data_IF_011972096083
#
_entry.id   IF_011972096083
#
_cell.length_a   1.000
_cell.length_b   1.000
_cell.length_c   1.000
_cell.angle_alpha   90.00
_cell.angle_beta   90.00
_cell.angle_gamma   90.00
#
_symmetry.space_group_name_H-M   'P 1'
#
loop_
_entity.id
_entity.type
_entity.pdbx_description
1 polymer ?
#
# COMPACT_ATOMS: atom_id res chain seq x y z
N UNK A 1 -4.48 15.88 -63.00
CA UNK A 1 -3.77 15.10 -62.34
C UNK A 1 -2.86 15.68 -60.80
N UNK A 2 -3.24 14.69 -59.77
CA UNK A 2 -3.46 15.15 -58.43
C UNK A 2 -1.59 15.18 -58.17
N UNK A 3 -1.89 15.90 -57.10
CA UNK A 3 -0.10 15.76 -55.92
C UNK A 3 0.18 14.92 -55.35
N UNK A 4 1.28 14.81 -55.18
CA UNK A 4 1.98 13.67 -53.92
C UNK A 4 1.65 13.50 -52.70
N UNK A 5 1.43 12.25 -51.97
CA UNK A 5 0.98 12.27 -51.03
C UNK A 5 2.00 12.33 -49.74
N UNK A 6 0.97 13.23 -49.09
CA UNK A 6 1.62 14.13 -48.15
C UNK A 6 1.99 12.95 -46.88
N UNK A 7 2.53 13.23 -46.05
CA UNK A 7 3.24 12.08 -44.83
C UNK A 7 2.15 12.66 -43.53
N UNK A 8 1.02 11.39 -43.58
CA UNK A 8 0.07 11.47 -42.16
C UNK A 8 0.93 11.59 -41.01
N UNK A 9 1.29 12.70 -40.79
CA UNK A 9 1.65 13.12 -39.23
C UNK A 9 0.27 12.68 -38.62
N UNK A 10 0.19 11.50 -37.66
CA UNK A 10 -1.21 11.06 -36.68
C UNK A 10 -1.17 12.23 -35.92
N UNK A 11 -2.62 12.65 -35.93
CA UNK A 11 -2.90 13.75 -34.55
C UNK A 11 -2.58 13.11 -33.32
N UNK A 12 -2.82 11.51 -33.31
CA UNK A 12 -2.30 10.91 -31.84
C UNK A 12 -0.70 11.92 -31.59
N UNK A 13 0.06 11.73 -32.36
CA UNK A 13 1.13 12.55 -32.03
C UNK A 13 1.08 14.47 -31.65
N UNK A 14 0.41 14.53 -32.24
CA UNK A 14 0.16 16.05 -31.72
C UNK A 14 -0.56 16.25 -30.73
N UNK A 15 -1.49 15.63 -30.47
CA UNK A 15 -2.31 15.59 -28.81
C UNK A 15 -0.98 14.67 -27.94
N UNK A 16 -0.58 13.95 -28.28
CA UNK A 16 0.51 13.72 -27.03
C UNK A 16 1.57 14.76 -26.48
N UNK A 17 2.10 15.64 -27.72
CA UNK A 17 2.91 16.63 -27.85
C UNK A 17 2.28 17.70 -27.27
N UNK A 18 1.11 17.80 -27.27
CA UNK A 18 0.25 19.15 -26.58
C UNK A 18 -0.20 18.98 -25.07
N UNK A 19 -0.49 17.01 -24.69
CA UNK A 19 -0.16 16.96 -23.28
C UNK A 19 0.84 16.96 -22.63
N UNK A 20 2.31 16.85 -23.51
CA UNK A 20 3.01 17.14 -22.46
C UNK A 20 3.77 18.31 -22.80
N UNK A 21 3.37 19.24 -22.96
CA UNK A 21 4.06 20.90 -22.80
C UNK A 21 5.17 21.12 -21.73
N UNK A 22 6.38 20.50 -21.58
CA UNK A 22 7.64 20.59 -21.09
C UNK A 22 8.17 21.72 -21.91
N UNK A 23 8.25 23.11 -21.69
CA UNK A 23 9.05 23.78 -22.16
C UNK A 23 10.49 23.49 -22.47
N UNK A 24 11.05 23.36 -23.62
CA UNK A 24 12.17 22.88 -24.09
C UNK A 24 13.00 24.20 -23.05
N UNK A 25 13.96 23.43 -22.19
CA UNK A 25 14.98 24.10 -21.28
C UNK A 25 15.83 24.66 -22.23
N UNK A 26 15.55 25.97 -22.25
CA UNK A 26 16.56 27.00 -22.69
C UNK A 26 17.42 27.05 -21.43
N UNK A 27 18.21 26.99 -21.73
CA UNK A 27 19.19 26.97 -20.79
C UNK A 27 20.00 28.39 -20.58
N UNK A 28 18.95 28.98 -19.10
CA UNK A 28 18.91 30.09 -19.02
C UNK A 28 20.47 29.82 -17.55
N UNK A 29 21.35 30.66 -18.01
CA UNK A 29 22.78 31.06 -16.96
C UNK A 29 21.67 31.50 -15.64
N UNK A 30 21.25 30.30 -15.03
CA UNK A 30 21.68 30.54 -13.19
C UNK A 30 22.77 30.32 -12.00
N UNK A 31 23.20 30.63 -11.26
CA UNK A 31 24.75 30.46 -11.01
C UNK A 31 24.50 29.34 -9.32
N UNK A 32 23.86 28.31 -9.93
CA UNK A 32 23.63 27.27 -8.52
C UNK A 32 23.98 25.86 -9.21
N UNK A 33 25.04 25.68 -9.10
CA UNK A 33 25.37 24.09 -9.21
C UNK A 33 25.30 23.48 -10.40
N UNK A 34 26.12 22.06 -10.55
CA UNK A 34 26.57 21.17 -11.72
C UNK A 34 25.02 20.43 -11.43
N UNK A 35 24.00 20.87 -11.02
CA UNK A 35 22.89 19.37 -11.18
C UNK A 35 22.88 18.74 -12.86
N UNK A 36 23.01 19.81 -13.96
CA UNK A 36 22.37 19.55 -14.96
C UNK A 36 23.62 18.39 -16.12
N UNK A 37 24.62 18.91 -15.49
CA UNK A 37 25.88 18.49 -16.54
C UNK A 37 25.41 16.88 -16.85
N UNK A 38 25.36 15.93 -15.76
CA UNK A 38 24.80 14.53 -15.61
C UNK A 38 23.56 14.31 -16.85
N UNK A 39 22.96 15.20 -17.53
CA UNK A 39 21.72 15.22 -18.03
C UNK A 39 22.18 15.71 -19.58
N UNK A 40 22.96 16.69 -19.51
CA UNK A 40 23.49 17.42 -20.82
C UNK A 40 24.19 16.88 -21.98
N UNK A 41 24.44 15.62 -21.53
CA UNK A 41 24.97 14.70 -22.34
C UNK A 41 24.06 13.51 -23.07
N UNK A 42 23.36 13.61 -22.74
CA UNK A 42 21.79 12.78 -23.38
C UNK A 42 21.08 13.00 -24.29
N UNK A 43 20.39 12.79 -25.09
CA UNK A 43 19.89 13.32 -26.31
C UNK A 43 18.81 13.66 -25.91
N UNK A 44 18.23 15.12 -25.79
CA UNK A 44 16.70 15.82 -25.41
C UNK A 44 15.93 14.65 -25.56
N UNK A 45 14.82 15.06 -24.62
CA UNK A 45 13.44 14.45 -24.62
C UNK A 45 12.84 14.04 -26.24
N UNK A 46 12.37 13.21 -27.00
CA UNK A 46 12.20 12.85 -27.80
C UNK A 46 10.90 11.88 -27.89
N UNK A 47 9.49 12.66 -28.04
CA UNK A 47 8.69 11.45 -28.07
C UNK A 47 8.96 9.97 -28.58
N UNK A 48 9.03 10.55 -30.08
CA UNK A 48 9.17 9.35 -31.18
C UNK A 48 11.02 8.39 -30.31
N UNK A 49 11.79 8.67 -30.35
CA UNK A 49 12.79 8.27 -29.38
C UNK A 49 12.29 7.03 -28.11
N UNK A 50 11.53 8.03 -26.89
CA UNK A 50 10.78 7.11 -26.17
C UNK A 50 9.68 6.36 -26.42
N UNK A 51 8.97 6.26 -27.33
CA UNK A 51 7.95 5.02 -28.16
C UNK A 51 8.82 4.17 -28.75
N UNK A 52 10.01 4.08 -29.86
CA UNK A 52 10.96 3.18 -30.26
C UNK A 52 11.23 2.61 -28.92
N UNK A 53 11.73 2.89 -27.89
CA UNK A 53 12.58 2.52 -26.91
C UNK A 53 11.64 2.02 -26.20
N UNK A 54 10.69 2.46 -26.18
CA UNK A 54 9.42 1.47 -24.53
C UNK A 54 8.86 0.49 -25.40
N UNK A 55 8.23 0.10 -27.06
CA UNK A 55 7.92 -0.59 -27.64
C UNK A 55 9.53 -2.36 -27.60
N UNK A 56 10.41 -1.71 -27.73
CA UNK A 56 11.85 -2.58 -27.56
C UNK A 56 12.10 -3.10 -26.00
N UNK A 57 11.81 -2.28 -25.20
CA UNK A 57 12.01 -2.86 -23.86
C UNK A 57 10.06 -3.77 -23.27
N UNK A 58 9.34 -3.42 -23.63
CA UNK A 58 7.91 -4.22 -23.96
C UNK A 58 8.02 -5.59 -24.48
N UNK A 59 9.00 -5.51 -25.60
CA UNK A 59 9.20 -7.30 -26.14
C UNK A 59 10.24 -7.65 -25.59
N UNK A 60 11.07 -6.97 -24.24
CA UNK A 60 12.07 -7.92 -23.84
C UNK A 60 11.62 -8.08 -22.54
N UNK A 61 10.75 -7.40 -21.63
CA UNK A 61 10.79 -7.54 -20.24
C UNK A 61 9.74 -8.75 -19.64
N UNK A 62 9.36 -9.14 -21.16
CA UNK A 62 8.25 -10.46 -20.34
C UNK A 62 8.92 -11.56 -19.61
N UNK A 63 10.48 -11.70 -19.67
CA UNK A 63 11.07 -12.52 -18.57
C UNK A 63 11.01 -12.17 -17.26
N UNK A 64 11.22 -10.36 -17.40
CA UNK A 64 11.31 -9.99 -15.61
C UNK A 64 9.99 -10.31 -15.39
N UNK A 65 8.78 -10.13 -15.58
CA UNK A 65 7.43 -10.80 -15.39
C UNK A 65 7.10 -12.11 -15.11
N UNK A 66 7.75 -12.86 -15.91
CA UNK A 66 7.28 -14.51 -16.15
C UNK A 66 8.09 -14.92 -14.42
N UNK A 67 9.28 -14.36 -13.98
CA UNK A 67 10.00 -14.50 -12.82
C UNK A 67 9.07 -14.00 -11.78
N UNK A 68 8.26 -12.76 -11.69
CA UNK A 68 8.00 -12.09 -11.10
C UNK A 68 6.07 -12.88 -10.05
N UNK A 69 5.60 -13.54 -11.24
CA UNK A 69 4.30 -13.93 -11.53
C UNK A 69 5.36 -15.44 -11.01
N UNK A 70 6.08 -16.00 -11.09
CA UNK A 70 6.62 -17.39 -10.34
C UNK A 70 7.12 -17.40 -9.36
N UNK A 71 7.84 -16.04 -8.58
CA UNK A 71 7.39 -16.00 -7.29
C UNK A 71 6.67 -15.77 -6.43
N UNK A 72 5.47 -15.34 -7.19
CA UNK A 72 3.72 -14.83 -6.38
C UNK A 72 3.53 -16.23 -6.33
N UNK A 73 3.63 -17.10 -7.16
CA UNK A 73 2.91 -18.20 -7.54
C UNK A 73 3.51 -19.15 -6.21
N UNK A 74 4.72 -19.15 -5.95
CA UNK A 74 5.17 -19.69 -5.27
C UNK A 74 5.19 -19.06 -3.60
N UNK A 75 5.19 -18.06 -3.87
CA UNK A 75 5.09 -17.52 -1.97
C UNK A 75 3.63 -17.80 -1.66
N UNK A 76 2.03 -17.86 -2.59
CA UNK A 76 0.77 -17.54 -2.81
C UNK A 76 0.48 -19.15 -2.63
N UNK A 77 1.66 -20.13 -2.52
CA UNK A 77 0.69 -21.55 -3.01
C UNK A 77 0.01 -21.39 -3.50
N UNK A 78 -0.21 -21.51 -5.14
CA UNK A 78 -0.95 -21.14 -6.39
C UNK A 78 -0.92 -22.52 -6.83
N UNK A 79 0.15 -22.95 -7.12
CA UNK A 79 0.31 -24.33 -8.10
C UNK A 79 0.38 -25.82 -7.23
N UNK A 80 -0.04 -25.49 -5.68
CA UNK A 80 -0.35 -26.77 -4.85
C UNK A 80 0.85 -26.94 -3.75
N UNK A 81 0.54 -27.51 -2.75
CA UNK A 81 1.57 -27.72 -1.61
C UNK A 81 2.90 -28.13 -1.73
N UNK A 82 2.79 -29.33 -2.90
CA UNK A 82 4.10 -30.21 -3.16
C UNK A 82 5.26 -29.03 -3.73
N UNK A 83 4.77 -28.05 -4.54
CA UNK A 83 5.50 -27.32 -5.82
C UNK A 83 5.90 -26.25 -4.54
N UNK A 84 5.51 -25.57 -3.74
CA UNK A 84 5.83 -24.65 -2.87
C UNK A 84 6.70 -24.75 -2.19
N UNK A 85 6.31 -26.45 -1.10
CA UNK A 85 7.43 -27.16 0.15
C UNK A 85 8.46 -27.66 -0.63
N UNK A 86 8.57 -27.68 -1.93
CA UNK A 86 10.01 -28.03 -2.59
C UNK A 86 11.03 -27.25 -2.81
N UNK A 87 10.17 -25.95 -3.16
CA UNK A 87 11.27 -24.52 -3.33
C UNK A 87 11.55 -24.34 -2.15
N UNK A 88 10.89 -24.49 -1.13
CA UNK A 88 10.94 -23.88 0.65
C UNK A 88 12.35 -25.40 1.00
N UNK A 89 12.22 -26.24 0.94
CA UNK A 89 12.92 -27.15 1.21
C UNK A 89 14.50 -26.97 0.45
N UNK A 90 14.26 -26.64 -0.93
CA UNK A 90 15.67 -25.81 -1.72
C UNK A 90 16.27 -24.27 -0.86
N UNK A 91 14.97 -23.66 -0.61
CA UNK A 91 15.50 -22.54 0.14
C UNK A 91 15.90 -22.77 1.75
N UNK A 92 15.37 -23.82 2.40
CA UNK A 92 16.10 -24.29 3.77
C UNK A 92 17.78 -24.65 3.77
N UNK A 93 18.07 -25.82 2.71
CA UNK A 93 19.19 -26.23 2.34
C UNK A 93 20.01 -24.98 1.95
N UNK A 94 20.33 -23.64 1.17
CA UNK A 94 20.79 -22.95 0.83
C UNK A 94 21.14 -21.94 2.15
N UNK A 95 19.99 -22.04 3.25
CA UNK A 95 20.24 -21.35 4.62
C UNK A 95 21.31 -21.92 5.48
N UNK A 96 21.11 -23.54 5.53
CA UNK A 96 21.50 -24.04 6.57
C UNK A 96 23.18 -24.33 5.76
N UNK A 97 23.68 -24.03 4.34
CA UNK A 97 24.64 -23.52 3.80
C UNK A 97 25.03 -22.64 3.12
N UNK A 98 25.24 -21.62 3.47
CA UNK A 98 25.55 -20.50 2.66
C UNK A 98 26.47 -19.79 1.67
N UNK A 99 27.13 -20.31 1.87
CA UNK A 99 28.45 -20.55 0.65
C UNK A 99 28.41 -21.37 -0.74
N UNK A 100 27.15 -22.20 -0.26
CA UNK A 100 26.44 -22.94 -1.58
C UNK A 100 25.33 -21.38 -2.89
N UNK A 101 25.12 -20.24 -1.77
CA UNK A 101 24.92 -19.28 -2.94
C UNK A 101 26.01 -18.99 -3.87
N UNK A 102 27.26 -18.95 -3.34
CA UNK A 102 28.41 -18.68 -4.04
C UNK A 102 28.38 -19.53 -5.49
N UNK A 103 28.53 -21.05 -5.50
CA UNK A 103 27.79 -21.98 -6.64
C UNK A 103 26.94 -22.04 -7.32
N UNK A 104 25.51 -21.13 -6.98
CA UNK A 104 24.73 -21.27 -7.19
C UNK A 104 24.46 -20.71 -8.74
N UNK A 105 24.92 -19.19 -8.96
CA UNK A 105 25.73 -18.68 -10.19
C UNK A 105 26.11 -19.64 -11.64
N UNK A 106 26.97 -20.45 -11.12
CA UNK A 106 28.04 -21.25 -11.84
C UNK A 106 27.05 -22.47 -12.21
N UNK A 107 26.07 -23.01 -11.27
CA UNK A 107 25.01 -24.25 -11.68
C UNK A 107 24.08 -23.48 -12.24
N UNK A 108 23.67 -22.18 -12.56
CA UNK A 108 22.52 -21.51 -13.46
C UNK A 108 22.92 -21.87 -14.46
N UNK A 109 24.20 -21.40 -14.99
CA UNK A 109 25.04 -21.35 -16.36
C UNK A 109 25.63 -22.54 -16.57
N UNK A 110 25.61 -23.62 -15.87
CA UNK A 110 26.06 -25.30 -16.19
C UNK A 110 24.58 -25.36 -16.53
N UNK A 111 23.45 -25.47 -16.00
CA UNK A 111 21.90 -25.73 -16.43
C UNK A 111 21.81 -25.18 -17.40
N UNK A 112 21.62 -24.00 -18.07
CA UNK A 112 21.55 -23.03 -19.17
C UNK A 112 22.33 -23.65 -20.42
N UNK A 113 23.95 -24.01 -20.00
CA UNK A 113 24.71 -24.60 -21.37
C UNK A 113 23.75 -25.88 -21.72
N UNK A 114 23.75 -26.69 -20.54
CA UNK A 114 23.03 -28.11 -20.48
C UNK A 114 22.16 -28.50 -21.55
N UNK A 115 20.73 -27.59 -21.17
CA UNK A 115 19.68 -26.97 -21.80
C UNK A 115 19.76 -26.83 -23.09
N UNK A 116 20.76 -25.89 -23.07
CA UNK A 116 20.85 -25.29 -24.70
C UNK A 116 21.41 -26.29 -25.77
N UNK A 117 22.70 -27.41 -24.98
CA UNK A 117 23.52 -28.11 -25.28
C UNK A 117 22.78 -29.27 -26.19
N UNK A 118 21.48 -29.69 -25.93
CA UNK A 118 20.14 -30.57 -26.72
C UNK A 118 19.75 -29.67 -27.48
N UNK A 119 19.83 -28.81 -27.57
CA UNK A 119 18.58 -28.00 -28.99
C UNK A 119 19.70 -28.46 -30.42
N UNK A 120 18.68 -28.82 -31.63
CA UNK A 120 20.02 -28.99 -32.79
C UNK A 120 19.92 -27.76 -33.58
N UNK A 121 21.36 -27.23 -33.88
CA UNK A 121 21.61 -26.12 -34.61
C UNK A 121 20.23 -25.54 -35.34
N UNK A 122 19.17 -24.35 -35.00
CA UNK A 122 18.48 -24.10 -35.90
C UNK A 122 19.43 -24.04 -37.19
N UNK A 123 18.43 -24.57 -38.61
CA UNK A 123 19.32 -24.25 -39.76
C UNK A 123 18.87 -22.85 -40.70
N UNK A 124 20.09 -22.24 -40.14
CA UNK A 124 20.37 -21.19 -40.98
C UNK A 124 19.48 -20.49 -42.38
N UNK A 125 18.17 -20.92 -42.30
CA UNK A 125 17.40 -20.99 -43.80
C UNK A 125 16.91 -19.89 -43.37
N UNK A 126 17.57 -18.28 -43.87
CA UNK A 126 16.63 -17.79 -44.71
C UNK A 126 16.05 -18.06 -45.92
N UNK A 127 14.82 -18.43 -45.70
CA UNK A 127 13.93 -17.94 -47.18
C UNK A 127 12.14 -18.59 -46.55
N UNK A 128 11.15 -17.42 -47.27
CA UNK A 128 10.08 -17.51 -46.76
C UNK A 128 9.53 -18.62 -47.04
N UNK A 129 8.61 -19.45 -46.57
CA UNK A 129 7.14 -20.50 -47.16
C UNK A 129 6.72 -20.77 -46.38
N UNK A 130 5.31 -21.14 -46.35
CA UNK A 130 4.22 -21.38 -45.82
C UNK A 130 4.33 -22.96 -45.13
N UNK A 131 4.58 -23.32 -44.37
CA UNK A 131 4.16 -24.84 -43.61
C UNK A 131 2.92 -24.77 -42.49
N UNK A 132 2.62 -25.60 -42.30
CA UNK A 132 1.33 -25.83 -41.43
C UNK A 132 1.92 -26.32 -40.28
N UNK A 133 2.17 -25.95 -38.86
CA UNK A 133 2.49 -26.72 -38.06
C UNK A 133 0.90 -27.73 -37.14
N UNK A 134 1.75 -28.78 -36.97
CA UNK A 134 0.94 -30.31 -36.05
C UNK A 134 1.19 -29.99 -34.79
N UNK A 135 0.22 -30.16 -33.97
CA UNK A 135 0.31 -29.97 -32.47
C UNK A 135 0.16 -31.23 -31.54
N UNK A 136 1.57 -31.52 -31.66
CA UNK A 136 1.64 -33.01 -31.00
C UNK A 136 2.63 -33.01 -29.85
N UNK A 137 3.56 -31.73 -29.75
CA UNK A 137 4.81 -31.94 -28.74
C UNK A 137 4.92 -30.65 -27.70
N UNK A 138 3.80 -30.65 -27.12
CA UNK A 138 3.73 -29.88 -25.58
C UNK A 138 3.46 -30.59 -24.41
N UNK A 139 4.98 -31.48 -23.99
CA UNK A 139 4.98 -32.37 -22.72
C UNK A 139 5.76 -31.58 -22.40
N UNK A 140 6.67 -30.48 -22.08
CA UNK A 140 7.41 -30.37 -20.69
C UNK A 140 7.15 -28.62 -20.70
N UNK A 141 6.86 -27.87 -19.79
CA UNK A 141 7.05 -26.74 -19.68
C UNK A 141 8.25 -26.16 -19.75
N UNK A 142 8.90 -25.74 -20.64
CA UNK A 142 9.83 -25.01 -20.96
C UNK A 142 9.92 -23.62 -20.58
N UNK A 143 10.51 -23.05 -19.59
CA UNK A 143 10.62 -21.34 -19.70
C UNK A 143 10.51 -21.16 -20.65
N UNK A 144 9.81 -19.72 -21.29
CA UNK A 144 9.56 -19.38 -22.71
C UNK A 144 11.12 -18.29 -23.20
N UNK A 145 11.74 -19.48 -23.60
CA UNK A 145 12.93 -19.18 -24.57
C UNK A 145 12.18 -18.18 -25.12
N UNK A 146 12.20 -16.70 -24.64
CA UNK A 146 11.93 -15.59 -24.75
C UNK A 146 12.01 -14.99 -26.50
N UNK A 147 10.85 -15.63 -26.89
CA UNK A 147 10.31 -15.14 -27.94
C UNK A 147 9.86 -13.70 -27.83
N UNK A 148 10.56 -12.44 -28.79
CA UNK A 148 10.39 -11.22 -28.21
C UNK A 148 8.99 -11.25 -28.78
N UNK A 149 8.51 -10.51 -27.67
CA UNK A 149 6.79 -10.69 -27.79
C UNK A 149 6.50 -8.92 -28.99
N UNK A 150 6.32 -10.03 -30.20
CA UNK A 150 5.66 -9.27 -31.20
C UNK A 150 4.33 -8.66 -30.74
N UNK A 151 4.72 -7.32 -31.36
CA UNK A 151 4.18 -6.03 -31.44
C UNK A 151 2.17 -6.43 -31.63
N UNK A 152 1.70 -6.15 -30.44
CA UNK A 152 0.13 -6.23 -30.70
C UNK A 152 0.02 -8.02 -30.56
N UNK A 153 0.87 -8.81 -30.16
CA UNK A 153 0.70 -10.20 -29.23
C UNK A 153 -0.16 -10.25 -28.19
N UNK A 154 -0.75 -11.20 -27.62
CA UNK A 154 -0.85 -11.33 -26.16
C UNK A 154 -0.08 -11.28 -25.01
N UNK A 155 0.90 -11.87 -25.46
CA UNK A 155 2.29 -11.65 -24.69
C UNK A 155 2.56 -10.14 -24.62
N UNK A 156 2.76 -9.53 -25.75
CA UNK A 156 3.29 -8.02 -25.38
C UNK A 156 1.79 -7.52 -24.78
N UNK A 157 0.59 -7.55 -24.89
CA UNK A 157 -0.46 -6.68 -24.26
C UNK A 157 -0.30 -7.21 -22.74
N UNK A 158 0.07 -8.84 -22.12
CA UNK A 158 0.49 -8.92 -20.83
C UNK A 158 1.39 -8.03 -20.69
N UNK A 159 2.66 -7.96 -21.08
CA UNK A 159 3.45 -7.13 -20.41
C UNK A 159 3.25 -5.37 -20.11
N UNK A 160 2.64 -5.08 -21.01
CA UNK A 160 1.73 -3.51 -21.33
C UNK A 160 1.00 -3.43 -19.79
N UNK A 161 0.23 -4.12 -19.39
CA UNK A 161 -0.74 -4.72 -18.22
C UNK A 161 0.45 -5.02 -16.73
N UNK A 162 1.03 -5.55 -17.02
CA UNK A 162 1.84 -5.90 -15.75
C UNK A 162 2.67 -4.48 -15.33
N UNK A 163 3.50 -3.57 -16.23
CA UNK A 163 4.17 -2.55 -16.34
C UNK A 163 3.16 -1.64 -15.66
N UNK A 164 1.60 -1.45 -15.97
CA UNK A 164 1.11 -0.21 -15.86
C UNK A 164 0.72 -0.85 -13.96
N UNK A 165 0.16 -1.70 -13.94
CA UNK A 165 0.45 -2.21 -12.39
C UNK A 165 1.72 -1.93 -11.36
N UNK A 166 3.03 -2.06 -11.70
CA UNK A 166 4.29 -2.04 -11.28
C UNK A 166 4.20 -0.37 -11.31
N UNK A 167 3.86 0.16 -12.32
CA UNK A 167 3.82 2.07 -11.96
C UNK A 167 3.08 2.21 -11.20
N UNK A 168 1.55 1.74 -10.65
CA UNK A 168 1.05 2.36 -9.46
C UNK A 168 1.66 1.75 -8.22
N UNK A 169 2.00 0.39 -8.57
CA UNK A 169 3.06 -0.06 -7.05
C UNK A 169 4.18 0.81 -6.30
N UNK A 170 4.74 0.79 -7.34
CA UNK A 170 6.55 1.73 -7.53
C UNK A 170 5.88 3.58 -6.80
N UNK A 171 4.69 3.89 -6.73
CA UNK A 171 4.08 5.49 -6.62
C UNK A 171 3.80 4.95 -5.23
N UNK A 172 3.15 4.31 -4.93
CA UNK A 172 2.26 3.54 -3.90
C UNK A 172 3.48 3.81 -2.46
N UNK A 173 4.49 2.90 -3.24
CA UNK A 173 5.32 2.20 -1.94
C UNK A 173 6.71 3.13 -1.82
N UNK A 174 6.62 4.49 -2.65
CA UNK A 174 7.34 5.74 -2.72
C UNK A 174 6.55 6.66 -1.99
N UNK A 175 5.48 7.06 -1.93
CA UNK A 175 5.04 7.54 -0.84
C UNK A 175 4.79 7.02 0.32
N UNK A 176 4.56 5.97 0.48
CA UNK A 176 4.90 5.01 1.72
C UNK A 176 5.96 5.48 2.23
N UNK A 177 7.09 5.28 1.74
CA UNK A 177 8.38 5.14 2.07
C UNK A 177 9.10 6.40 2.13
N UNK A 178 8.53 7.79 1.48
CA UNK A 178 8.92 8.65 1.37
C UNK A 178 9.15 9.76 3.32
N UNK A 179 8.16 9.70 3.73
CA UNK A 179 8.32 9.61 5.46
C UNK A 179 9.37 9.39 6.03
N UNK A 180 9.81 8.06 5.85
CA UNK A 180 10.92 7.27 6.94
C UNK A 180 12.09 7.90 6.26
N UNK A 181 12.13 8.64 5.17
CA UNK A 181 13.52 9.29 4.49
C UNK A 181 13.87 10.61 5.63
N UNK A 182 12.94 11.02 6.96
CA UNK A 182 13.16 11.52 7.65
C UNK A 182 13.94 11.01 8.58
N UNK A 183 13.59 9.58 8.91
CA UNK A 183 14.07 8.88 10.17
C UNK A 183 15.75 8.82 9.78
N UNK A 184 15.89 8.66 8.34
CA UNK A 184 17.31 8.19 7.42
C UNK A 184 18.14 9.99 7.86
N UNK A 185 18.08 10.93 7.64
CA UNK A 185 18.41 11.86 7.66
C UNK A 185 18.82 12.48 8.86
N UNK A 186 20.24 12.51 9.07
CA UNK A 186 20.41 13.61 10.20
C UNK A 186 19.62 14.98 10.95
N UNK A 187 18.79 15.18 10.68
CA UNK A 187 17.89 16.50 10.45
C UNK A 187 17.02 16.15 11.65
N UNK A 188 16.59 14.85 12.03
CA UNK A 188 16.03 14.82 13.44
C UNK A 188 16.49 13.90 14.51
N UNK A 189 16.26 14.39 15.83
CA UNK A 189 16.72 14.09 16.79
C UNK A 189 16.43 12.71 17.31
N UNK A 190 15.55 11.69 16.85
CA UNK A 190 15.43 10.71 16.33
C UNK A 190 16.61 10.14 15.85
N UNK A 191 17.30 10.36 15.03
CA UNK A 191 18.11 9.98 13.55
C UNK A 191 18.83 9.36 14.07
N UNK A 192 19.91 10.37 15.37
CA UNK A 192 21.32 9.69 16.33
C UNK A 192 21.06 8.44 16.87
N UNK A 193 19.80 8.40 17.96
CA UNK A 193 19.75 7.30 18.74
C UNK A 193 19.36 5.88 17.78
N UNK A 194 18.49 6.29 16.75
CA UNK A 194 18.23 4.79 15.57
C UNK A 194 19.89 4.65 15.37
N UNK A 195 20.60 5.70 14.99
CA UNK A 195 21.53 5.42 14.02
C UNK A 195 22.67 4.47 14.87
N UNK A 196 22.51 4.90 16.23
CA UNK A 196 23.35 3.91 17.38
C UNK A 196 22.52 2.95 17.34
N UNK A 197 21.45 2.63 17.38
CA UNK A 197 20.94 1.51 18.17
C UNK A 197 21.05 0.35 16.49
N UNK A 198 21.28 0.89 15.61
CA UNK A 198 21.52 0.19 14.30
C UNK A 198 22.91 0.15 14.46
N UNK A 199 23.72 0.92 14.73
CA UNK A 199 25.35 0.60 14.91
C UNK A 199 25.54 -0.65 15.84
N UNK A 200 24.79 -0.57 17.12
CA UNK A 200 24.96 -1.27 17.87
C UNK A 200 24.58 -2.45 18.36
N UNK A 201 22.90 -2.43 17.41
CA UNK A 201 22.48 -3.89 16.88
C UNK A 201 22.86 -4.95 15.84
N UNK A 202 23.40 -3.94 14.26
CA UNK A 202 24.34 -4.74 13.84
C UNK A 202 25.77 -5.46 13.76
N UNK A 203 26.62 -5.32 14.92
CA UNK A 203 27.46 -5.56 15.29
C UNK A 203 27.59 -6.94 16.10
N UNK A 204 26.45 -7.17 16.99
CA UNK A 204 26.15 -8.69 17.28
C UNK A 204 25.51 -9.39 16.56
N UNK A 205 24.62 -8.95 15.62
CA UNK A 205 24.10 -9.31 14.53
C UNK A 205 25.36 -10.13 14.08
N UNK A 206 26.51 -10.12 13.40
CA UNK A 206 27.13 -10.75 12.69
C UNK A 206 27.71 -11.94 13.78
N UNK A 207 27.56 -11.49 14.67
CA UNK A 207 27.96 -12.87 15.55
C UNK A 207 27.11 -14.41 15.93
N UNK A 208 25.72 -13.53 15.68
CA UNK A 208 24.74 -14.69 15.94
C UNK A 208 24.76 -15.13 14.23
N UNK A 209 24.28 -16.62 14.91
CA UNK A 209 23.89 -17.70 13.65
C UNK A 209 23.11 -17.22 12.28
N UNK A 210 23.36 -16.53 11.92
CA UNK A 210 22.70 -15.80 10.83
C UNK A 210 21.49 -16.85 9.57
N UNK A 211 22.48 -17.89 9.89
CA UNK A 211 21.85 -19.53 9.03
C UNK A 211 20.07 -19.44 9.99
N UNK A 212 20.27 -19.72 11.29
CA UNK A 212 19.09 -19.75 11.62
C UNK A 212 17.81 -18.45 11.71
N UNK A 213 18.46 -17.30 12.02
CA UNK A 213 17.70 -16.31 11.49
C UNK A 213 17.22 -16.23 10.03
N UNK A 214 17.87 -16.42 9.05
CA UNK A 214 17.21 -16.22 7.62
C UNK A 214 16.38 -17.40 7.38
N UNK A 215 16.47 -18.41 7.62
CA UNK A 215 15.67 -20.17 7.83
C UNK A 215 14.19 -19.56 9.08
N UNK A 216 14.43 -19.44 9.72
CA UNK A 216 13.23 -18.88 10.48
C UNK A 216 12.80 -17.49 9.74
N UNK A 217 13.32 -16.77 9.49
CA UNK A 217 12.51 -15.28 8.66
C UNK A 217 12.00 -16.28 7.35
N UNK A 218 12.74 -17.08 6.53
CA UNK A 218 11.97 -17.00 5.32
C UNK A 218 10.89 -18.06 5.23
N UNK A 219 11.03 -19.06 6.07
CA UNK A 219 10.15 -20.63 6.53
C UNK A 219 9.09 -19.35 7.51
N UNK A 220 9.35 -18.90 8.17
CA UNK A 220 8.09 -17.79 8.55
C UNK A 220 7.09 -16.98 7.69
N UNK A 221 8.14 -16.50 6.26
CA UNK A 221 7.12 -15.95 5.77
C UNK A 221 6.41 -16.92 4.78
N UNK A 222 6.90 -17.83 4.28
CA UNK A 222 6.39 -18.91 3.67
C UNK A 222 5.39 -19.57 4.39
N UNK A 223 5.17 -19.97 5.30
CA UNK A 223 4.08 -20.47 6.80
C UNK A 223 2.97 -19.34 6.85
N UNK A 224 3.10 -18.19 7.09
CA UNK A 224 2.07 -16.94 7.09
C UNK A 224 2.09 -16.89 5.63
N UNK A 225 1.87 -16.94 5.04
CA UNK A 225 1.42 -17.34 3.50
C UNK A 225 0.23 -18.04 2.95
N UNK A 226 0.67 -19.49 3.74
CA UNK A 226 -0.16 -20.39 3.58
C UNK A 226 -1.21 -20.18 3.76
N UNK A 227 -2.33 -20.84 2.94
CA UNK A 227 -3.91 -20.94 2.83
C UNK A 227 -4.26 -21.06 4.12
N UNK A 228 -4.24 -21.99 5.02
CA UNK A 228 -4.92 -22.25 6.16
C UNK A 228 -3.99 -21.71 7.19
N UNK A 229 -3.26 -21.18 7.49
CA UNK A 229 -2.84 -20.01 8.13
C UNK A 229 -3.19 -18.77 8.13
N UNK A 230 -3.90 -18.23 6.84
CA UNK A 230 -4.13 -17.05 6.36
C UNK A 230 -5.34 -16.60 7.04
N UNK A 231 -6.45 -17.85 6.75
CA UNK A 231 -7.61 -18.53 6.77
C UNK A 231 -7.31 -18.08 8.75
N UNK A 232 -6.95 -19.35 9.31
CA UNK A 232 -6.89 -19.19 10.63
C UNK A 232 -6.39 -17.78 11.30
N UNK A 233 -5.37 -17.00 10.82
CA UNK A 233 -4.69 -16.01 11.64
C UNK A 233 -5.55 -14.92 11.08
N UNK A 234 -6.13 -14.69 9.78
CA UNK A 234 -6.05 -13.10 8.96
C UNK A 234 -8.08 -13.01 8.51
N UNK A 235 -8.77 -14.12 8.24
CA UNK A 235 -10.08 -13.94 8.88
C UNK A 235 -10.75 -13.71 9.88
N UNK A 236 -11.85 -13.39 9.39
CA UNK A 236 -12.79 -12.89 10.33
C UNK A 236 -12.75 -13.12 12.04
N UNK A 237 -12.52 -14.48 11.99
CA UNK A 237 -12.89 -15.12 13.03
C UNK A 237 -11.03 -15.62 13.68
N UNK A 238 -10.28 -15.15 12.79
CA UNK A 238 -8.90 -15.44 13.17
C UNK A 238 -8.33 -15.00 14.65
N UNK A 239 -7.14 -15.51 14.85
CA UNK A 239 -6.60 -15.29 16.03
C UNK A 239 -6.36 -13.52 16.62
N UNK A 240 -5.47 -12.94 15.38
CA UNK A 240 -5.40 -11.88 15.38
C UNK A 240 -6.33 -11.12 15.14
N UNK A 241 -7.15 -10.78 14.70
CA UNK A 241 -8.70 -10.70 14.52
C UNK A 241 -9.29 -10.26 15.74
N UNK A 242 -9.37 -11.69 16.57
CA UNK A 242 -9.44 -11.41 18.27
C UNK A 242 -8.59 -11.02 19.50
N UNK A 243 -7.24 -10.58 18.54
CA UNK A 243 -6.51 -10.29 19.43
C UNK A 243 -7.16 -8.81 19.30
N UNK A 244 -6.26 -8.58 20.80
CA UNK A 244 -6.05 -6.55 21.47
C UNK A 244 -4.98 -6.22 20.79
N UNK A 245 -3.77 -6.77 20.29
CA UNK A 245 -2.52 -6.82 19.96
C UNK A 245 -2.40 -5.08 18.86
N UNK A 246 -3.18 -5.76 17.93
CA UNK A 246 -3.05 -5.15 16.61
C UNK A 246 -3.47 -3.58 17.24
N UNK A 247 -4.48 -3.24 17.37
CA UNK A 247 -5.08 -2.65 18.11
C UNK A 247 -3.83 -1.33 18.58
N UNK A 248 -3.45 -2.13 19.47
CA UNK A 248 -2.57 -1.39 20.64
C UNK A 248 -0.93 -1.52 19.63
N UNK A 249 -0.71 -2.11 18.77
CA UNK A 249 0.53 -1.52 17.77
C UNK A 249 0.28 -0.59 16.72
N UNK A 250 -0.60 -0.44 16.63
CA UNK A 250 -1.02 0.95 15.54
C UNK A 250 -1.26 2.01 16.73
N UNK A 251 -2.17 1.98 17.58
CA UNK A 251 -1.91 3.32 18.39
C UNK A 251 -0.87 3.34 19.07
N UNK A 252 0.20 2.29 19.27
CA UNK A 252 1.45 3.02 20.29
C UNK A 252 2.74 3.08 18.44
N UNK A 253 2.57 2.88 17.85
CA UNK A 253 3.26 3.18 16.40
C UNK A 253 2.74 4.28 16.37
N UNK A 254 1.86 4.79 16.13
CA UNK A 254 1.34 6.27 15.60
C UNK A 254 1.10 7.09 17.02
N UNK A 255 1.34 6.89 18.33
CA UNK A 255 2.34 8.03 19.21
C UNK A 255 3.29 8.18 18.92
N UNK A 256 4.46 7.07 18.80
CA UNK A 256 5.54 7.65 18.31
C UNK A 256 6.07 8.54 17.25
N UNK A 257 4.97 8.03 16.20
CA UNK A 257 5.24 8.79 14.99
C UNK A 257 5.02 10.76 15.22
N UNK A 258 3.82 10.56 16.23
CA UNK A 258 3.22 12.15 16.34
C UNK A 258 4.15 12.50 17.43
N UNK A 259 4.88 11.76 18.10
CA UNK A 259 5.81 12.31 19.49
C UNK A 259 7.13 12.95 18.45
N UNK A 260 7.73 12.28 17.43
CA UNK A 260 8.77 12.66 16.70
C UNK A 260 8.32 13.64 15.74
N UNK A 261 7.39 13.82 15.76
CA UNK A 261 7.13 15.28 14.86
C UNK A 261 6.47 16.47 15.90
N UNK A 262 6.82 16.66 17.05
CA UNK A 262 6.37 17.53 17.68
C UNK A 262 7.50 18.86 17.00
N UNK A 263 7.31 19.62 17.32
CA UNK A 263 7.92 20.83 17.70
C UNK A 263 8.74 21.12 19.10
N UNK A 264 9.71 21.98 18.98
CA UNK A 264 10.73 22.10 20.25
C UNK A 264 9.47 23.03 21.13
N UNK A 265 8.76 24.20 20.60
CA UNK A 265 7.41 24.85 21.97
C UNK A 265 6.78 23.88 22.29
N UNK A 266 6.38 22.48 21.67
CA UNK A 266 5.41 21.57 22.11
C UNK A 266 5.59 20.71 23.13
N UNK A 267 6.92 20.45 23.18
CA UNK A 267 8.09 19.61 23.81
C UNK A 267 8.15 20.41 25.12
N UNK A 268 8.34 21.75 24.60
CA UNK A 268 8.83 22.81 25.90
C UNK A 268 7.37 22.93 26.73
N UNK A 269 6.51 22.66 26.28
CA UNK A 269 5.23 22.92 26.83
C UNK A 269 4.82 22.41 28.61
N UNK A 270 4.58 23.02 29.31
CA UNK A 270 4.37 22.47 31.13
C UNK A 270 3.49 21.29 30.71
N UNK A 271 2.16 20.98 29.84
CA UNK A 271 1.54 20.55 30.12
C UNK A 271 0.63 19.90 28.56
N UNK A 272 0.70 18.78 28.55
CA UNK A 272 0.27 18.41 26.88
C UNK A 272 -1.24 17.73 27.70
N UNK A 273 -2.46 17.99 27.17
CA UNK A 273 -3.14 17.39 27.29
C UNK A 273 -4.38 17.16 25.84
N UNK A 274 -5.01 15.93 26.31
CA UNK A 274 -5.98 15.60 25.22
C UNK A 274 -7.03 15.32 25.34
N UNK A 275 -7.98 16.58 24.20
CA UNK A 275 -9.07 16.26 23.90
C UNK A 275 -10.01 15.41 23.33
N UNK A 276 -10.72 14.89 23.78
CA UNK A 276 -11.87 14.15 22.66
C UNK A 276 -13.19 14.62 22.56
N UNK A 277 -13.60 13.71 21.50
CA UNK A 277 -14.91 13.89 21.18
C UNK A 277 -15.26 13.05 20.37
N UNK A 278 -16.36 12.75 20.33
CA UNK A 278 -17.05 10.76 20.35
C UNK A 278 -18.12 11.09 18.55
N UNK A 279 -18.00 10.06 17.87
CA UNK A 279 -18.94 10.02 16.90
C UNK A 279 -19.58 9.06 16.69
N UNK A 280 -21.15 9.70 16.64
CA UNK A 280 -22.23 8.56 16.70
C UNK A 280 -22.99 8.31 15.70
N UNK A 281 -23.10 6.89 15.41
CA UNK A 281 -23.58 6.33 13.93
C UNK A 281 -25.01 5.28 14.48
N UNK A 282 -25.58 5.43 13.25
CA UNK A 282 -26.86 4.45 13.34
C UNK A 282 -26.99 3.59 12.26
N UNK A 283 -27.41 2.43 12.08
CA UNK A 283 -27.35 1.39 10.84
C UNK A 283 -28.50 2.01 10.86
N UNK A 284 -28.76 2.27 9.26
CA UNK A 284 -30.25 2.14 8.27
C UNK A 284 -30.29 1.30 7.60
N UNK A 285 -31.55 1.10 7.17
CA UNK A 285 -32.16 -0.10 6.34
C UNK A 285 -32.36 0.11 5.20
N UNK A 286 -32.54 -0.35 3.83
CA UNK A 286 -33.04 0.09 2.62
C UNK A 286 -34.48 0.39 2.97
N UNK A 287 -34.66 2.32 3.20
CA UNK A 287 -36.39 2.10 2.79
C UNK A 287 -36.65 1.38 1.33
N UNK A 288 -37.52 0.63 1.50
CA UNK A 288 -38.39 0.44 0.29
C UNK A 288 -39.23 1.61 -0.48
N UNK A 289 -39.33 2.41 0.31
CA UNK A 289 -40.11 4.07 -0.06
C UNK A 289 -39.36 5.06 -0.61
N UNK A 290 -38.22 4.61 -1.82
CA UNK A 290 -38.23 5.97 -2.63
C UNK A 290 -38.11 4.92 -4.09
N UNK A 291 -39.00 4.79 -4.97
CA UNK A 291 -38.92 4.41 -6.15
C UNK A 291 -39.53 5.74 -6.89
N UNK A 292 -38.59 6.84 -6.67
CA UNK A 292 -39.21 8.12 -7.49
C UNK A 292 -38.44 7.37 -8.87
N UNK A 293 -39.66 7.90 -9.61
CA UNK A 293 -39.95 7.92 -11.38
C UNK A 293 -38.85 8.51 -12.07
N UNK A 294 -37.93 8.87 -11.80
CA UNK A 294 -36.55 9.35 -12.33
C UNK A 294 -35.38 8.65 -11.88
N UNK A 295 -35.06 7.59 -12.02
CA UNK A 295 -33.31 7.25 -12.17
C UNK A 295 -32.95 7.47 -10.52
N UNK A 296 -34.10 6.40 -9.38
CA UNK A 296 -33.08 6.74 -8.02
C UNK A 296 -32.24 5.69 -8.01
N UNK A 297 -31.28 6.22 -6.68
CA UNK A 297 -30.29 5.50 -6.53
C UNK A 297 -30.52 4.82 -5.24
N UNK A 298 -30.36 3.50 -5.34
CA UNK A 298 -31.16 2.24 -3.92
C UNK A 298 -29.91 2.49 -2.72
N UNK A 299 -30.82 3.35 -1.85
CA UNK A 299 -30.00 3.93 -0.91
C UNK A 299 -29.73 2.77 0.03
N UNK A 300 -28.50 1.72 -0.42
CA UNK A 300 -27.66 0.79 0.36
C UNK A 300 -27.78 0.42 2.07
N UNK A 301 -28.32 -0.50 2.86
CA UNK A 301 -27.93 -0.36 3.98
C UNK A 301 -26.66 -0.34 4.47
N UNK A 302 -26.69 0.61 5.35
CA UNK A 302 -25.48 1.37 5.99
C UNK A 302 -25.64 1.85 6.98
N UNK A 303 -24.23 1.79 7.92
CA UNK A 303 -23.91 3.17 8.85
C UNK A 303 -24.40 4.61 8.75
N UNK A 304 -25.30 5.37 9.29
CA UNK A 304 -24.59 7.08 8.82
C UNK A 304 -24.82 7.13 9.37
N UNK A 305 -24.46 8.85 10.15
CA UNK A 305 -24.38 10.36 11.19
C UNK A 305 -25.27 10.27 10.37
N UNK A 306 -25.49 11.68 11.15
CA UNK A 306 -25.47 13.22 10.70
C UNK A 306 -27.34 13.27 11.45
N UNK A 307 -27.64 14.33 11.55
CA UNK A 307 -29.37 14.58 12.58
C UNK A 307 -30.32 13.69 11.48
N UNK A 308 -30.28 13.52 9.96
CA UNK A 308 -30.99 13.04 9.52
C UNK A 308 -31.30 11.36 9.61
N UNK A 309 -29.81 10.59 10.53
CA UNK A 309 -30.13 9.04 10.15
C UNK A 309 -30.45 8.82 11.50
N UNK A 310 -30.04 9.74 12.76
CA UNK A 310 -29.94 9.36 14.46
C UNK A 310 -31.53 9.69 14.50
N UNK A 311 -32.26 9.19 15.63
CA UNK A 311 -33.01 9.27 16.11
C UNK A 311 -33.39 10.63 16.87
N UNK A 312 -34.21 11.29 17.38
CA UNK A 312 -34.29 12.54 17.96
C UNK A 312 -34.18 12.93 19.40
N UNK A 313 -34.14 11.09 19.92
CA UNK A 313 -33.78 10.55 21.43
C UNK A 313 -32.32 10.08 21.24
N UNK A 314 -31.77 9.90 20.42
CA UNK A 314 -30.27 9.80 20.06
C UNK A 314 -29.51 11.03 20.38
N UNK A 315 -27.89 10.83 20.96
CA UNK A 315 -26.96 11.49 21.23
C UNK A 315 -26.93 12.04 19.88
N UNK A 316 -26.81 12.80 19.43
CA UNK A 316 -26.28 13.71 18.32
C UNK A 316 -24.76 13.32 17.46
N UNK A 317 -24.40 13.54 16.38
CA UNK A 317 -23.75 12.95 15.56
C UNK A 317 -22.28 13.01 16.17
N UNK A 318 -22.41 14.15 16.46
CA UNK A 318 -21.07 14.61 17.20
C UNK A 318 -20.91 15.23 19.02
N UNK A 319 -20.19 14.65 19.81
CA UNK A 319 -20.72 14.77 20.88
C UNK A 319 -19.11 14.88 21.97
N UNK A 320 -19.09 16.03 22.91
CA UNK A 320 -17.94 16.08 23.83
C UNK A 320 -17.66 14.84 24.76
N UNK A 321 -19.09 14.87 25.37
CA UNK A 321 -19.11 14.14 26.16
C UNK A 321 -19.62 12.67 26.27
N UNK A 322 -18.75 11.70 27.27
CA UNK A 322 -19.68 10.33 27.37
C UNK A 322 -20.48 10.25 27.76
N UNK A 323 -21.36 10.91 28.13
CA UNK A 323 -22.88 10.99 28.76
C UNK A 323 -23.63 11.14 27.21
N UNK A 324 -23.08 12.54 26.06
CA UNK A 324 -23.47 12.63 24.96
C UNK A 324 -24.09 14.00 25.17
N UNK A 325 -23.99 14.90 26.46
CA UNK A 325 -24.69 16.01 27.12
C UNK A 325 -24.40 17.39 25.90
N UNK A 326 -22.95 17.40 24.78
CA UNK A 326 -22.38 18.51 24.40
C UNK A 326 -22.50 18.45 22.72
N UNK A 327 -23.03 19.19 21.83
CA UNK A 327 -23.07 18.80 20.59
C UNK A 327 -22.15 19.34 20.08
N UNK A 328 -20.93 18.63 19.05
CA UNK A 328 -20.27 19.92 18.43
C UNK A 328 -20.68 20.72 17.17
N UNK A 329 -20.43 21.84 17.07
CA UNK A 329 -20.71 22.24 15.67
C UNK A 329 -20.23 21.93 14.16
N UNK A 330 -21.14 21.21 13.68
CA UNK A 330 -21.31 20.70 12.50
C UNK A 330 -20.95 22.01 11.42
N UNK A 331 -19.91 22.94 10.86
CA UNK A 331 -19.45 23.62 9.72
C UNK A 331 -18.92 22.60 8.50
N UNK A 332 -19.54 22.65 7.64
CA UNK A 332 -19.28 22.08 6.34
C UNK A 332 -18.31 21.44 6.18
N UNK A 333 -16.93 20.89 6.72
CA UNK A 333 -15.60 20.95 6.39
C UNK A 333 -14.93 20.58 7.61
N UNK A 334 -14.96 21.15 8.43
CA UNK A 334 -13.92 21.24 10.19
C UNK A 334 -14.75 21.09 11.31
N UNK A 335 -14.79 20.06 12.53
CA UNK A 335 -15.22 19.52 13.35
C UNK A 335 -14.41 21.47 14.05
N UNK A 336 -15.39 21.81 14.63
CA UNK A 336 -15.03 23.19 15.20
C UNK A 336 -15.37 23.22 16.89
N UNK A 337 -14.02 22.23 17.51
CA UNK A 337 -14.20 22.45 18.57
C UNK A 337 -13.41 23.74 19.33
N UNK A 338 -14.44 24.52 20.10
CA UNK A 338 -13.70 25.38 20.90
C UNK A 338 -12.94 25.05 22.19
N UNK A 339 -12.11 25.42 22.29
CA UNK A 339 -11.26 25.48 23.43
C UNK A 339 -11.28 26.70 24.36
N UNK A 340 -10.84 26.38 25.68
CA UNK A 340 -10.98 27.13 26.77
C UNK A 340 -9.97 28.07 26.15
N UNK A 341 -10.17 29.49 26.73
CA UNK A 341 -9.14 30.21 26.97
C UNK A 341 -7.92 29.76 27.30
N UNK A 342 -6.67 30.20 26.31
CA UNK A 342 -4.95 29.64 26.57
C UNK A 342 -5.22 28.55 26.16
N UNK A 343 -5.84 27.70 25.45
CA UNK A 343 -5.30 26.40 24.53
C UNK A 343 -5.46 26.36 23.18
N UNK A 344 -4.34 25.68 22.85
CA UNK A 344 -4.60 25.62 21.49
C UNK A 344 -3.94 24.05 20.86
N UNK A 345 -4.74 23.53 19.89
CA UNK A 345 -4.01 22.76 19.18
C UNK A 345 -2.88 22.38 18.92
N UNK A 346 -2.19 21.06 18.67
CA UNK A 346 -1.29 20.79 17.93
C UNK A 346 -1.56 20.55 16.78
N UNK A 347 -0.72 21.82 15.70
CA UNK A 347 -0.72 21.56 14.47
C UNK A 347 -0.35 20.94 14.07
N UNK A 348 0.40 19.77 14.00
CA UNK A 348 1.26 18.87 13.18
C UNK A 348 0.22 17.24 13.22
N UNK A 349 -0.68 17.67 14.55
CA UNK A 349 -1.61 16.68 14.95
C UNK A 349 -3.03 16.75 13.86
N UNK A 350 -3.31 15.89 13.52
CA UNK A 350 -4.93 15.68 12.92
C UNK A 350 -5.84 15.23 14.29
N UNK A 351 -6.86 15.13 14.17
CA UNK A 351 -8.34 14.07 14.96
C UNK A 351 -8.15 13.01 14.49
N UNK A 352 -7.23 12.14 16.00
CA UNK A 352 -7.31 10.33 15.79
C UNK A 352 -8.21 9.35 16.44
N UNK A 353 -8.84 8.34 15.55
CA UNK A 353 -9.39 7.40 15.95
C UNK A 353 -8.43 6.67 17.55
N UNK A 354 -9.02 6.52 18.53
CA UNK A 354 -9.31 5.76 19.89
C UNK A 354 -9.03 4.16 19.65
N UNK A 355 -8.13 3.67 19.03
CA UNK A 355 -8.02 2.53 18.52
C UNK A 355 -8.29 1.52 19.63
N UNK A 356 -8.06 1.60 21.33
CA UNK A 356 -8.12 0.93 22.10
C UNK A 356 -9.54 0.67 22.73
N UNK A 357 -10.16 1.87 22.75
CA UNK A 357 -11.37 2.07 23.06
C UNK A 357 -11.49 1.88 24.59
N UNK A 358 -10.62 2.47 25.39
CA UNK A 358 -10.17 2.59 26.99
C UNK A 358 -11.33 2.88 28.03
N UNK A 359 -12.27 3.56 27.26
CA UNK A 359 -13.41 4.02 27.56
C UNK A 359 -14.92 3.53 27.42
N UNK A 360 -14.59 2.09 27.05
CA UNK A 360 -15.40 1.29 27.26
C UNK A 360 -15.03 0.08 27.49
N UNK A 361 -15.89 -0.72 28.61
CA UNK A 361 -15.34 -2.15 29.31
C UNK A 361 -14.78 -2.99 28.16
N UNK A 362 -15.66 -3.43 27.35
CA UNK A 362 -15.62 -4.11 26.27
C UNK A 362 -14.55 -4.23 24.80
N UNK A 363 -13.94 -2.53 25.06
CA UNK A 363 -13.04 -2.45 24.02
C UNK A 363 -14.09 -2.25 22.52
N UNK A 364 -13.33 -2.05 21.67
CA UNK A 364 -13.48 -1.51 20.30
C UNK A 364 -12.83 -2.71 19.17
N UNK A 365 -13.88 -2.38 18.16
CA UNK A 365 -13.27 -3.41 17.27
C UNK A 365 -12.26 -2.33 16.56
N UNK A 366 -11.50 -2.92 15.35
CA UNK A 366 -10.08 -2.54 14.44
C UNK A 366 -9.74 -1.07 13.89
N UNK A 367 -11.07 -0.44 14.20
CA UNK A 367 -11.28 0.94 13.57
C UNK A 367 -12.04 1.61 14.68
N UNK A 368 -11.24 1.09 16.17
CA UNK A 368 -12.28 1.71 17.24
C UNK A 368 -14.02 2.13 17.36
N UNK A 369 -14.75 1.57 16.70
CA UNK A 369 -15.67 1.69 16.77
C UNK A 369 -16.34 0.47 18.25
N UNK A 370 -17.05 1.22 18.75
CA UNK A 370 -17.88 0.49 19.94
C UNK A 370 -19.32 0.33 19.81
N UNK A 371 -19.71 -0.79 19.52
CA UNK A 371 -21.29 -1.24 19.35
C UNK A 371 -22.68 -1.20 20.18
N UNK A 372 -23.05 -0.69 20.34
CA UNK A 372 -24.91 -0.99 21.13
C UNK A 372 -25.82 -1.54 20.61
N UNK A 373 -26.59 -1.73 21.06
CA UNK A 373 -28.42 -2.08 20.78
C UNK A 373 -28.77 -0.87 20.49
N UNK A 374 -29.98 -0.96 19.88
CA UNK A 374 -31.19 0.23 19.73
C UNK A 374 -31.12 1.57 20.37
N UNK A 375 -30.92 1.20 21.77
CA UNK A 375 -31.34 2.13 22.84
C UNK A 375 -29.47 2.36 23.50
N UNK A 376 -28.04 2.30 23.21
CA UNK A 376 -27.27 2.39 23.29
C UNK A 376 -26.73 2.00 24.73
N UNK A 377 -27.40 0.67 25.01
CA UNK A 377 -26.57 -0.35 25.97
C UNK A 377 -25.85 -1.53 25.52
N UNK A 378 -25.88 -2.17 26.21
CA UNK A 378 -24.80 -3.34 25.99
C UNK A 378 -23.34 -3.51 24.88
N UNK A 379 -22.20 -2.31 25.92
CA UNK A 379 -21.45 -2.48 24.41
C UNK A 379 -20.49 -3.26 23.74
N UNK A 380 -20.36 -3.54 22.54
CA UNK A 380 -19.36 -4.62 21.85
C UNK A 380 -18.47 -4.16 21.07
N UNK A 381 -17.31 -5.55 21.03
CA UNK A 381 -16.60 -5.02 20.16
C UNK A 381 -16.74 -5.34 18.66
N UNK A 382 -17.70 -6.01 18.74
CA UNK A 382 -18.18 -6.40 17.02
C UNK A 382 -19.53 -6.23 16.86
N UNK A 383 -20.13 -6.27 15.68
CA UNK A 383 -21.54 -5.83 15.75
C UNK A 383 -22.32 -7.30 15.81
N UNK A 384 -23.50 -7.47 16.68
CA UNK A 384 -23.99 -8.36 16.74
C UNK A 384 -25.45 -8.24 15.62
N UNK A 385 -25.40 -9.66 15.06
CA UNK A 385 -26.31 -10.12 13.94
C UNK A 385 -28.05 -9.77 14.37
N UNK A 386 -28.37 -10.10 16.01
CA UNK A 386 -29.50 -9.93 16.39
C UNK A 386 -30.25 -8.35 16.74
N UNK A 387 -29.11 -7.40 16.65
CA UNK A 387 -29.54 -5.80 16.74
C UNK A 387 -29.56 -5.49 15.27
N UNK A 388 -29.55 -6.18 13.92
CA UNK A 388 -29.77 -5.61 12.46
C UNK A 388 -31.41 -5.28 12.21
N UNK A 389 -32.08 -5.66 13.07
CA UNK A 389 -33.55 -5.89 13.21
C UNK A 389 -34.34 -4.53 13.90
N UNK A 390 -33.94 -4.83 14.84
CA UNK A 390 -34.42 -3.79 16.23
C UNK A 390 -33.76 -2.31 16.08
N UNK A 391 -32.46 -2.21 15.75
CA UNK A 391 -31.78 -1.51 14.90
C UNK A 391 -30.24 -1.36 16.02
N UNK A 392 -29.32 -1.10 15.75
CA UNK A 392 -27.99 -0.71 15.98
C UNK A 392 -26.90 0.39 15.89
N UNK A 393 -26.36 1.03 17.16
CA UNK A 393 -25.46 2.19 17.37
C UNK A 393 -24.35 1.58 17.33
N UNK A 394 -23.38 2.62 16.68
CA UNK A 394 -21.95 2.60 17.47
C UNK A 394 -21.58 3.69 17.39
N UNK A 395 -20.37 3.43 18.00
CA UNK A 395 -19.60 5.35 18.94
C UNK A 395 -18.32 4.89 18.43
N UNK A 396 -17.31 5.74 18.23
CA UNK A 396 -15.78 5.69 18.27
C UNK A 396 -15.88 7.03 18.74
N UNK A 397 -14.62 7.00 19.85
CA UNK A 397 -13.77 8.42 20.19
C UNK A 397 -12.49 8.77 19.36
N UNK A 398 -12.70 9.85 19.35
CA UNK A 398 -11.61 10.88 18.48
C UNK A 398 -10.95 11.48 19.69
N UNK A 399 -9.55 11.36 19.45
CA UNK A 399 -8.38 12.26 20.62
C UNK A 399 -7.81 12.73 19.48
N UNK A 400 -7.55 14.08 19.90
CA UNK A 400 -6.45 15.51 19.72
C UNK A 400 -5.48 15.90 20.58
N UNK A 401 -4.10 16.45 20.43
CA UNK A 401 -3.64 16.93 21.64
C UNK A 401 -3.71 18.36 21.88
N UNK A 402 -3.52 19.04 23.13
CA UNK A 402 -3.71 20.50 23.14
C UNK A 402 -2.40 20.96 24.36
N UNK A 403 -1.98 21.53 24.27
CA UNK A 403 -1.55 22.59 24.93
C UNK A 403 -1.49 23.96 25.26
N UNK A 404 -1.24 24.77 26.85
CA UNK A 404 -1.14 25.82 27.02
C UNK A 404 -0.40 27.10 26.22
N UNK A 405 -1.14 28.11 25.45
CA UNK A 405 -0.63 29.14 25.08
C UNK A 405 -0.73 30.12 26.08
N UNK A 406 0.55 30.59 26.49
CA UNK A 406 0.49 32.44 27.56
C UNK A 406 -0.39 33.43 27.05
N UNK A 407 -1.68 33.55 27.91
CA UNK A 407 -2.76 34.24 27.29
C UNK A 407 -1.48 35.96 27.23
N UNK A 408 -1.18 36.38 26.37
CA UNK A 408 -0.60 37.58 26.72
C UNK A 408 -1.96 38.82 26.36
N UNK A 409 -1.51 38.78 27.49
CA UNK A 409 -2.80 40.50 28.22
C UNK A 409 -2.03 41.30 27.66
N UNK A 410 -2.70 41.76 26.31
CA UNK A 410 -2.67 43.29 25.83
C UNK A 410 -2.55 44.22 26.48
#
# INVERSE_FOLDING_TARGET
MSPPPGSSYSLANLLISSAINIPASQAGSSPRGPANALLSSKDPLSIPITTTNFRRFISRVGFVFWVMDRMEEIFMWRKGWKYTTSWLALYCAVCYKPRLLLVAPSVALLAVMIANYHSPPAPATWHNHTEIADPSVSLLSQPPVGGLATEGSSAWLANIQAIQNLMGFVADAYDMLFPLTHLITFKSHASTPIFLFILFTTIPLTFLPLQLFTLIAGVGAFTLTHPLVRHHLFDKDGILQQSRIIPIVIQEGRSLVNDSSLSEEHITAAELREVFIFQNERWSWPSSAQTSSAGGSIIAAGWKGGVNSLKASDRGAWTRGADGSVTVGESSSHLVVQLDPGWAFVETEQWEPDFLARWAPTGADRDGWVYTNDAWLDPRPAPVEEWQKPGMTRRRRWVRRIYPVPIRHS
#
